data_IF_472858818986
#
_entry.id   IF_472858818986
#
_cell.length_a   1.000
_cell.length_b   1.000
_cell.length_c   1.000
_cell.angle_alpha   90.00
_cell.angle_beta   90.00
_cell.angle_gamma   90.00
#
_symmetry.space_group_name_H-M   'P 1'
#
loop_
_entity.id
_entity.type
_entity.pdbx_description
1 polymer ?
#
# COMPACT_ATOMS: atom_id res chain seq x y z
N UNK A 1 -27.48 -8.79 23.98
CA UNK A 1 -26.07 -7.68 24.20
C UNK A 1 -25.67 -7.49 22.98
N UNK A 2 -25.45 -7.54 21.66
CA UNK A 2 -25.27 -8.14 20.90
C UNK A 2 -24.75 -6.35 19.42
N UNK A 3 -25.00 -5.55 19.79
CA UNK A 3 -25.08 -4.51 19.10
C UNK A 3 -23.38 -3.85 19.47
N UNK A 4 -23.08 -3.47 20.12
CA UNK A 4 -21.95 -2.85 20.60
C UNK A 4 -20.92 -3.49 20.20
N UNK A 5 -20.42 -5.12 20.26
CA UNK A 5 -19.55 -5.63 19.71
C UNK A 5 -19.88 -5.55 17.73
N UNK A 6 -20.77 -5.50 17.07
CA UNK A 6 -20.87 -5.03 15.64
C UNK A 6 -20.50 -4.24 15.37
N UNK A 7 -20.64 -3.29 16.10
CA UNK A 7 -20.22 -1.08 15.76
C UNK A 7 -18.37 -0.81 15.66
N UNK A 8 -18.39 -1.99 16.67
CA UNK A 8 -16.07 -1.61 16.75
C UNK A 8 -15.77 -2.55 15.88
N UNK A 9 -16.45 -4.21 15.07
CA UNK A 9 -15.93 -4.83 14.23
C UNK A 9 -16.08 -3.71 12.88
N UNK A 10 -17.27 -3.23 12.65
CA UNK A 10 -17.58 -2.55 11.21
C UNK A 10 -16.17 -1.31 11.35
N UNK A 11 -16.36 -0.47 12.38
CA UNK A 11 -15.73 0.73 12.36
C UNK A 11 -13.79 0.32 12.00
N UNK A 12 -13.29 -0.89 12.83
CA UNK A 12 -12.03 -1.47 12.55
C UNK A 12 -11.62 -1.50 10.93
N UNK A 13 -13.04 -2.12 10.36
CA UNK A 13 -12.72 -3.02 8.93
C UNK A 13 -12.65 -1.45 8.04
N UNK A 14 -12.88 -0.61 7.99
CA UNK A 14 -13.14 1.37 7.66
C UNK A 14 -11.53 1.11 7.76
N UNK A 15 -11.21 1.89 8.62
CA UNK A 15 -10.09 2.14 9.22
C UNK A 15 -8.86 1.29 8.70
N UNK A 16 -9.44 0.06 8.22
CA UNK A 16 -8.22 -0.99 7.66
C UNK A 16 -8.00 -0.68 6.22
N UNK A 17 -9.72 -0.57 5.38
CA UNK A 17 -9.88 0.07 3.76
C UNK A 17 -9.25 1.15 3.89
N UNK A 18 -9.65 2.20 4.87
CA UNK A 18 -8.93 3.30 4.97
C UNK A 18 -7.17 3.94 4.35
N UNK A 19 -6.92 2.94 6.02
CA UNK A 19 -4.98 2.63 5.49
C UNK A 19 -4.60 1.89 4.37
N UNK A 20 -4.77 0.58 3.81
CA UNK A 20 -4.62 -0.04 2.66
C UNK A 20 -4.80 1.10 1.45
N UNK A 21 -5.44 1.50 1.66
CA UNK A 21 -6.32 2.70 0.33
C UNK A 21 -5.47 3.87 0.18
N UNK A 22 -4.63 4.53 1.52
CA UNK A 22 -3.41 5.41 1.65
C UNK A 22 -2.36 4.84 1.34
N UNK A 23 -1.74 3.45 1.49
CA UNK A 23 -0.81 3.07 1.05
C UNK A 23 -0.89 2.33 -0.37
N UNK A 24 -1.80 1.77 -1.13
CA UNK A 24 -2.25 1.84 -2.41
C UNK A 24 -1.84 3.03 -3.45
N UNK A 25 -1.77 4.26 -2.84
CA UNK A 25 -1.64 5.61 -3.38
C UNK A 25 -0.10 6.04 -3.35
N UNK A 26 0.49 5.45 -2.53
CA UNK A 26 1.83 5.95 -2.20
C UNK A 26 2.58 4.85 -2.98
N UNK A 27 2.00 3.76 -2.91
CA UNK A 27 2.98 2.47 -3.55
C UNK A 27 4.05 3.10 -4.95
N UNK A 28 3.44 3.61 -5.65
CA UNK A 28 3.91 4.23 -7.14
C UNK A 28 4.96 5.15 -6.85
N UNK A 29 5.20 5.82 -6.23
CA UNK A 29 6.01 6.82 -5.55
C UNK A 29 7.15 6.12 -5.05
N UNK A 30 7.01 4.75 -4.28
CA UNK A 30 7.99 4.64 -3.36
C UNK A 30 8.68 3.46 -4.41
N UNK A 31 7.97 2.92 -5.33
CA UNK A 31 8.41 2.09 -6.44
C UNK A 31 9.60 2.96 -7.01
N UNK A 32 8.86 4.30 -7.62
CA UNK A 32 10.25 5.05 -8.08
C UNK A 32 11.85 5.47 -7.47
N UNK A 33 11.28 5.47 -6.37
CA UNK A 33 12.35 5.47 -5.03
C UNK A 33 13.32 4.15 -5.05
N UNK A 34 12.72 3.37 -5.08
CA UNK A 34 13.32 1.44 -5.18
C UNK A 34 13.84 1.48 -6.58
N UNK A 35 13.66 2.06 -7.68
CA UNK A 35 13.82 2.49 -9.13
C UNK A 35 15.52 3.05 -9.15
N UNK A 36 15.39 4.36 -8.16
CA UNK A 36 16.72 4.98 -8.44
C UNK A 36 17.65 5.08 -7.03
N UNK A 37 17.43 3.51 -6.98
CA UNK A 37 17.89 3.58 -5.41
C UNK A 37 17.90 4.38 -4.04
N UNK A 38 17.09 5.12 -3.95
CA UNK A 38 16.60 5.78 -3.16
C UNK A 38 15.80 5.43 -2.01
N UNK A 39 15.79 4.05 -1.52
CA UNK A 39 14.76 3.10 -0.69
C UNK A 39 14.65 4.16 0.74
N UNK A 40 16.25 4.66 1.18
CA UNK A 40 16.23 5.01 2.08
C UNK A 40 15.55 6.76 2.36
N UNK A 41 14.74 7.20 1.37
CA UNK A 41 13.70 8.12 1.69
C UNK A 41 12.37 7.68 1.82
N UNK A 42 12.51 6.49 1.87
CA UNK A 42 10.96 5.64 2.51
C UNK A 42 11.16 5.43 3.59
N UNK A 43 9.95 6.24 4.61
CA UNK A 43 9.61 5.93 6.11
C UNK A 43 9.90 4.25 5.95
N UNK A 44 10.52 4.20 7.70
CA UNK A 44 10.74 2.69 7.84
C UNK A 44 9.41 2.32 8.09
N UNK A 45 8.40 2.78 9.08
CA UNK A 45 7.23 2.18 8.66
C UNK A 45 6.64 1.88 7.52
N UNK A 46 6.65 2.90 6.41
CA UNK A 46 6.16 2.66 5.39
C UNK A 46 6.31 1.76 4.42
N UNK A 47 7.50 0.99 4.25
CA UNK A 47 8.36 -0.11 3.89
C UNK A 47 7.96 -1.50 4.84
N UNK A 48 7.98 -1.04 6.80
CA UNK A 48 7.31 -2.57 6.68
C UNK A 48 5.60 -2.56 6.69
N UNK A 49 5.12 -1.79 6.28
CA UNK A 49 3.68 -1.73 5.88
C UNK A 49 3.20 -2.20 4.36
N UNK A 50 4.10 -1.90 3.57
CA UNK A 50 4.55 -2.37 2.70
C UNK A 50 4.50 -4.27 2.46
N UNK A 51 5.79 -4.36 2.85
CA UNK A 51 6.15 -5.85 3.56
C UNK A 51 5.09 -6.82 4.38
N UNK A 52 4.28 -6.09 5.00
CA UNK A 52 3.33 -6.91 5.57
C UNK A 52 2.17 -6.80 4.46
N UNK A 53 1.84 -6.30 3.85
CA UNK A 53 0.78 -6.24 2.81
C UNK A 53 1.51 -7.22 1.53
N UNK A 54 2.92 -7.72 1.90
CA UNK A 54 2.89 -8.41 0.72
C UNK A 54 3.48 -7.86 -0.60
N UNK A 55 3.28 -6.36 -0.54
CA UNK A 55 3.63 -5.28 -1.83
C UNK A 55 5.10 -5.20 -1.84
N UNK A 56 6.28 -5.01 -1.32
CA UNK A 56 7.42 -5.08 -0.96
C UNK A 56 8.09 -6.37 -0.40
N UNK A 57 9.23 -6.75 -0.57
CA UNK A 57 9.82 -7.87 -0.23
C UNK A 57 11.40 -7.53 0.27
N UNK A 58 11.87 -8.39 1.11
CA UNK A 58 13.23 -8.32 1.44
C UNK A 58 14.01 -9.10 0.49
N UNK A 59 15.06 -9.22 -0.17
CA UNK A 59 15.67 -9.94 -1.05
C UNK A 59 17.06 -9.70 -0.84
N UNK A 60 18.01 -10.54 -0.32
CA UNK A 60 19.23 -10.54 0.03
C UNK A 60 19.68 -8.78 -0.10
N UNK A 61 19.12 -8.36 1.09
CA UNK A 61 19.28 -6.79 1.77
C UNK A 61 19.09 -5.96 1.30
N UNK A 62 18.04 -5.91 0.06
CA UNK A 62 17.64 -4.99 -1.08
C UNK A 62 16.54 -5.29 -0.79
N UNK A 63 15.14 -4.34 -1.21
CA UNK A 63 13.95 -4.14 -1.20
C UNK A 63 13.52 -4.59 -2.85
N UNK A 64 12.50 -5.49 -3.18
CA UNK A 64 11.92 -6.01 -4.01
C UNK A 64 10.59 -5.24 -3.98
N UNK A 65 9.93 -5.38 -5.46
CA UNK A 65 8.57 -5.18 -6.41
C UNK A 65 8.22 -6.55 -5.95
N UNK A 66 7.21 -7.27 -5.67
CA UNK A 66 6.41 -8.31 -5.69
C UNK A 66 5.58 -8.21 -6.85
N UNK A 67 5.14 -9.32 -7.35
CA UNK A 67 3.63 -9.38 -8.10
C UNK A 67 2.41 -8.96 -7.81
N UNK A 68 2.36 -8.99 -6.48
CA UNK A 68 1.25 -8.07 -5.63
C UNK A 68 1.39 -6.95 -5.92
N UNK A 69 2.71 -6.07 -5.39
CA UNK A 69 2.82 -4.80 -5.35
C UNK A 69 2.61 -4.37 -6.72
N UNK A 70 3.44 -4.96 -8.12
CA UNK A 70 3.53 -4.33 -9.35
C UNK A 70 1.79 -4.62 -9.70
N UNK A 71 0.44 -5.76 -9.15
CA UNK A 71 -0.33 -5.61 -9.73
C UNK A 71 -1.51 -4.58 -9.12
N UNK A 72 -0.99 -3.82 -7.61
CA UNK A 72 -1.29 -2.38 -7.18
C UNK A 72 -1.09 -1.36 -7.57
N UNK A 73 0.28 -1.39 -8.31
CA UNK A 73 0.57 -0.07 -8.68
C UNK A 73 -0.09 0.13 -10.38
N UNK A 74 -0.33 -1.32 -10.56
CA UNK A 74 -0.93 -0.85 -12.08
C UNK A 74 -2.70 -0.70 -12.20
N UNK A 75 -3.19 -1.00 -11.16
CA UNK A 75 -4.61 -0.75 -10.53
C UNK A 75 -4.12 0.89 -10.09
N UNK A 76 -3.53 1.13 -9.31
CA UNK A 76 -3.35 2.82 -9.03
C UNK A 76 -3.47 3.46 -10.05
N UNK A 77 -2.44 3.03 -11.10
CA UNK A 77 -2.27 4.32 -11.94
C UNK A 77 -3.79 4.28 -13.36
N UNK A 78 -4.07 2.79 -13.21
CA UNK A 78 -6.00 3.14 -13.93
C UNK A 78 -6.53 3.72 -13.16
N UNK A 79 -7.00 3.27 -11.63
CA UNK A 79 -8.04 4.68 -11.40
C UNK A 79 -7.53 5.92 -11.35
N UNK A 80 -6.39 5.83 -11.21
CA UNK A 80 -5.90 8.16 -11.56
C UNK A 80 -5.96 8.38 -12.89
N UNK A 81 -5.93 7.23 -13.79
CA UNK A 81 -6.61 7.71 -15.43
C UNK A 81 -7.81 8.23 -15.48
N UNK A 82 -8.77 7.15 -14.26
CA UNK A 82 -10.13 7.17 -14.90
C UNK A 82 -10.81 8.42 -13.97
N UNK A 83 -10.24 8.64 -13.08
CA UNK A 83 -10.48 9.91 -11.79
C UNK A 83 -10.27 11.33 -12.93
N UNK A 84 -9.59 11.58 -13.76
CA UNK A 84 -9.38 12.49 -14.55
C UNK A 84 -9.85 12.45 -15.93
N UNK A 85 -11.25 11.66 -15.96
CA UNK A 85 -11.87 12.03 -17.24
C UNK A 85 -13.01 11.84 -16.89
N UNK A 86 -13.78 12.00 -15.47
CA UNK A 86 -15.04 12.66 -15.04
C UNK A 86 -14.59 14.29 -14.50
#
# INVERSE_FOLDING_TARGET
MSKAAKGILDASVTEEAERKERLRQALPAAVELLRSRQAGLIAAREIEEFVSLNWLEWHGGTLRLTVTGSNVCSQARANSAQARQT
#
